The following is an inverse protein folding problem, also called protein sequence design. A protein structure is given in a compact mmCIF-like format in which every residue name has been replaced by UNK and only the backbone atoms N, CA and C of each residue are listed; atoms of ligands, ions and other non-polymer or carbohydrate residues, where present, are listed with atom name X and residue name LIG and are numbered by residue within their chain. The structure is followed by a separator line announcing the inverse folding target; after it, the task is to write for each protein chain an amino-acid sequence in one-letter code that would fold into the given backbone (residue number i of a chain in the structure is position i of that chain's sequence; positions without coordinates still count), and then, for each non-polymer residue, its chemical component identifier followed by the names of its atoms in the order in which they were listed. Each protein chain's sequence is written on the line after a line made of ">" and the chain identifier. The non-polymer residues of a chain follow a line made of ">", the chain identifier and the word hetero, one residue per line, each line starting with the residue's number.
data_IF_138923086980
#
_entry.id   IF_138923086980
#
_cell.length_a   1.000
_cell.length_b   1.000
_cell.length_c   1.000
_cell.angle_alpha   90.00
_cell.angle_beta   90.00
_cell.angle_gamma   90.00
#
_symmetry.space_group_name_H-M   'P 1'
#
loop_
_entity.id
_entity.type
_entity.pdbx_description
1 polymer ?
#
# COMPACT_ATOMS: atom_id res chain seq x y z
N UNK A 1 21.78 -14.10 -20.96
CA UNK A 1 20.17 -13.57 -20.69
C UNK A 1 19.71 -13.90 -18.98
N UNK A 2 19.98 -15.12 -18.89
CA UNK A 2 19.16 -15.37 -17.34
C UNK A 2 20.24 -14.55 -16.38
N UNK A 3 21.99 -14.55 -16.70
CA UNK A 3 22.69 -13.89 -15.50
C UNK A 3 21.92 -12.18 -15.59
N UNK A 4 21.69 -11.53 -16.42
CA UNK A 4 21.11 -10.26 -16.25
C UNK A 4 19.83 -10.00 -16.11
N UNK A 5 18.93 -10.76 -15.62
CA UNK A 5 17.65 -11.16 -14.94
C UNK A 5 17.80 -11.01 -13.86
N UNK A 6 18.80 -12.02 -13.21
CA UNK A 6 18.72 -12.42 -11.62
C UNK A 6 19.72 -10.88 -11.25
N UNK A 7 20.88 -10.26 -12.02
CA UNK A 7 21.48 -8.93 -11.44
C UNK A 7 20.57 -8.06 -11.09
N UNK A 8 19.24 -7.68 -12.32
CA UNK A 8 18.29 -6.78 -12.25
C UNK A 8 17.37 -6.90 -11.14
N UNK A 9 16.66 -8.49 -10.78
CA UNK A 9 16.32 -8.39 -9.25
C UNK A 9 17.10 -7.91 -7.99
N UNK A 10 18.66 -8.78 -8.28
CA UNK A 10 19.11 -8.03 -6.98
C UNK A 10 19.73 -6.72 -6.65
N UNK A 11 19.60 -6.16 -7.82
CA UNK A 11 19.50 -4.45 -7.69
C UNK A 11 18.46 -4.21 -7.34
N UNK A 12 17.45 -4.37 -8.07
CA UNK A 12 15.91 -3.80 -7.65
C UNK A 12 16.08 -4.17 -6.15
N UNK A 13 16.06 -5.52 -5.88
CA UNK A 13 15.71 -5.25 -3.95
C UNK A 13 16.56 -4.30 -3.51
N UNK A 14 17.64 -3.96 -3.75
CA UNK A 14 18.16 -2.41 -3.10
C UNK A 14 17.67 -1.44 -2.68
N UNK A 15 16.37 -0.86 -3.97
CA UNK A 15 16.29 -0.20 -3.74
C UNK A 15 14.57 -0.54 -3.08
N UNK A 16 14.08 -1.98 -3.14
CA UNK A 16 13.06 -2.29 -1.97
C UNK A 16 13.11 -2.13 -0.57
N UNK A 17 12.68 -1.27 0.25
CA UNK A 17 13.15 -1.04 1.54
C UNK A 17 12.88 -2.70 2.10
N UNK A 18 13.95 -3.12 2.81
CA UNK A 18 14.73 -4.57 3.71
C UNK A 18 12.93 -5.45 4.89
N UNK A 19 12.16 -5.15 4.08
CA UNK A 19 10.68 -5.38 4.74
C UNK A 19 10.03 -6.71 3.51
N UNK A 20 10.69 -7.05 3.29
CA UNK A 20 10.70 -8.32 1.95
C UNK A 20 10.99 -9.63 2.43
N UNK A 21 10.88 -10.50 2.19
CA UNK A 21 8.89 -10.98 2.03
C UNK A 21 8.14 -10.62 3.51
N UNK A 22 7.30 -9.59 2.52
CA UNK A 22 5.91 -9.08 3.75
C UNK A 22 5.60 -9.35 4.33
N UNK A 23 6.35 -9.99 5.46
CA UNK A 23 6.12 -10.70 7.00
C UNK A 23 4.77 -10.24 7.54
N UNK A 24 4.49 -8.61 7.21
CA UNK A 24 3.28 -7.64 7.30
C UNK A 24 2.73 -7.23 5.89
N UNK A 25 1.74 -8.27 5.37
CA UNK A 25 1.21 -7.04 4.65
C UNK A 25 0.27 -6.02 5.56
N UNK A 26 0.48 -4.65 5.05
CA UNK A 26 -0.08 -3.25 5.77
C UNK A 26 -1.30 -3.44 6.31
N UNK A 27 -1.73 -4.18 6.68
CA UNK A 27 -3.51 -4.43 7.95
C UNK A 27 -2.44 -5.79 8.65
N UNK A 28 -1.91 -5.36 9.64
CA UNK A 28 -1.51 -6.54 10.57
C UNK A 28 -3.20 -6.16 11.45
N UNK A 29 -4.18 -7.27 11.25
CA UNK A 29 -5.20 -7.06 11.89
C UNK A 29 -4.95 -7.36 13.47
N UNK A 30 -4.67 -6.21 14.41
CA UNK A 30 -4.68 -6.60 15.94
C UNK A 30 -5.46 -7.27 16.39
N UNK A 31 -6.48 -8.43 16.18
CA UNK A 31 -6.88 -9.21 16.81
C UNK A 31 -6.73 -10.16 16.13
N UNK A 32 -5.58 -10.67 15.67
CA UNK A 32 -5.06 -11.99 14.64
C UNK A 32 -5.09 -12.68 16.14
N UNK A 33 -5.00 -13.79 15.76
CA UNK A 33 -4.80 -14.80 16.88
C UNK A 33 -5.47 -14.69 18.45
N UNK A 34 -6.82 -13.41 18.70
CA UNK A 34 -7.83 -13.51 19.71
C UNK A 34 -9.00 -13.80 19.19
N UNK A 35 -9.27 -14.86 18.14
CA UNK A 35 -10.54 -15.11 17.74
C UNK A 35 -11.80 -15.58 18.42
N UNK A 36 -10.66 -16.65 19.52
CA UNK A 36 -11.00 -17.71 20.58
C UNK A 36 -12.24 -16.61 21.69
N UNK A 37 -11.30 -14.92 22.25
CA UNK A 37 -11.75 -14.21 22.79
C UNK A 37 -13.30 -13.45 22.41
N UNK A 38 -14.69 -13.06 23.64
CA UNK A 38 -14.90 -12.18 23.46
C UNK A 38 -14.46 -10.45 22.71
N UNK A 39 -15.01 -9.84 22.37
CA UNK A 39 -14.53 -8.45 21.30
C UNK A 39 -14.04 -7.61 21.97
N UNK A 40 -14.73 -7.15 23.19
CA UNK A 40 -13.99 -6.49 24.61
C UNK A 40 -12.48 -6.59 25.03
N UNK A 41 -12.80 -8.12 25.35
CA UNK A 41 -11.16 -8.56 25.54
C UNK A 41 -10.09 -8.48 24.57
N UNK A 42 -10.48 -8.84 23.18
CA UNK A 42 -9.56 -8.92 22.24
C UNK A 42 -9.40 -7.58 22.02
N UNK A 43 -9.84 -6.28 21.85
CA UNK A 43 -9.49 -5.27 21.77
C UNK A 43 -8.63 -4.87 22.79
N UNK A 44 -9.04 -5.11 24.17
CA UNK A 44 -8.04 -4.54 25.22
C UNK A 44 -6.60 -4.89 25.13
N UNK A 45 -6.70 -6.90 24.86
CA UNK A 45 -5.48 -7.47 24.62
C UNK A 45 -4.72 -6.92 23.16
N UNK A 46 -5.31 -6.81 22.10
CA UNK A 46 -4.54 -6.10 21.16
C UNK A 46 -4.41 -4.65 21.41
N UNK A 47 -4.69 -4.10 21.78
CA UNK A 47 -5.00 -2.73 21.94
C UNK A 47 -2.81 -2.78 22.88
N UNK A 48 -3.05 -3.69 23.89
CA UNK A 48 -1.70 -3.59 24.27
C UNK A 48 -0.58 -4.17 23.93
N UNK A 49 -0.67 -5.28 22.67
CA UNK A 49 0.43 -6.36 22.21
C UNK A 49 0.60 -5.57 21.13
N UNK A 50 -0.45 -4.65 20.38
CA UNK A 50 -0.32 -4.07 18.98
C UNK A 50 0.07 -2.57 19.14
N UNK A 51 0.57 -2.20 20.36
CA UNK A 51 1.47 -0.92 20.59
C UNK A 51 2.65 -1.11 19.93
N UNK A 52 2.01 -1.14 18.69
CA UNK A 52 2.99 0.27 17.31
C UNK A 52 3.66 1.19 17.73
N UNK A 53 3.94 2.02 18.67
CA UNK A 53 3.69 3.24 18.72
C UNK A 53 3.76 4.47 17.61
N UNK A 54 4.34 4.12 16.29
CA UNK A 54 4.83 4.38 15.71
C UNK A 54 5.22 3.86 14.24
N UNK A 55 4.60 3.76 12.97
CA UNK A 55 4.70 2.98 11.64
C UNK A 55 6.11 4.10 11.28
N UNK A 56 7.18 3.50 10.63
CA UNK A 56 7.96 4.17 10.21
C UNK A 56 7.34 5.72 8.47
N UNK A 57 8.23 6.69 8.78
CA UNK A 57 7.30 7.38 7.94
C UNK A 57 7.02 7.17 6.66
N UNK A 58 8.33 6.21 5.71
CA UNK A 58 8.08 5.87 4.56
C UNK A 58 6.63 4.87 4.18
N UNK A 59 6.95 3.99 5.11
CA UNK A 59 5.68 3.28 5.42
C UNK A 59 4.22 3.91 5.63
N UNK A 60 3.47 4.60 6.37
CA UNK A 60 2.95 5.47 6.55
C UNK A 60 2.21 6.29 5.74
N UNK A 61 3.13 6.57 4.36
CA UNK A 61 3.08 7.25 3.32
C UNK A 61 2.86 6.29 2.43
N UNK A 62 3.11 4.99 2.49
CA UNK A 62 2.67 3.75 1.60
C UNK A 62 1.14 3.75 2.01
N UNK A 63 0.63 3.85 2.79
CA UNK A 63 -0.36 2.91 3.68
C UNK A 63 -1.28 4.18 3.04
N UNK A 64 -1.05 5.17 3.30
CA UNK A 64 -2.23 6.35 2.96
C UNK A 64 -2.56 6.45 1.23
N UNK A 65 -1.10 6.33 0.58
CA UNK A 65 -1.52 5.95 -0.90
C UNK A 65 -2.30 4.72 -1.31
N UNK A 66 -2.26 4.11 -0.48
CA UNK A 66 -2.87 2.88 -0.72
C UNK A 66 -4.14 2.62 -0.44
N UNK A 67 -4.64 3.39 1.03
CA UNK A 67 -5.88 3.55 1.17
C UNK A 67 -6.70 4.07 0.19
N UNK A 68 -6.17 5.59 -0.09
CA UNK A 68 -6.53 6.56 -0.60
C UNK A 68 -7.21 5.67 -2.10
N UNK A 69 -6.03 4.92 -2.98
CA UNK A 69 -6.79 4.24 -4.14
C UNK A 69 -7.28 3.06 -3.91
N UNK A 70 -7.29 2.34 -2.91
CA UNK A 70 -8.43 1.83 -2.71
C UNK A 70 -9.76 1.95 -2.63
N UNK A 71 -10.11 3.07 -1.51
CA UNK A 71 -10.98 4.03 -1.32
C UNK A 71 -12.01 4.22 -2.69
N UNK A 72 -11.10 4.73 -3.95
CA UNK A 72 -12.13 5.17 -4.81
C UNK A 72 -12.38 4.58 -5.81
N UNK A 73 -11.19 3.24 -6.13
CA UNK A 73 -11.23 1.56 -6.86
C UNK A 73 -12.60 1.12 -6.02
N UNK A 74 -13.07 0.90 -4.65
CA UNK A 74 -13.94 -0.16 -4.07
C UNK A 74 -14.92 1.15 -3.79
N UNK A 75 -14.85 2.23 -4.06
CA UNK A 75 -16.36 3.15 -3.68
C UNK A 75 -17.77 2.79 -4.07
N UNK A 76 -18.00 1.98 -5.27
CA UNK A 76 -19.27 1.27 -6.04
C UNK A 76 -20.14 2.22 -6.66
N UNK A 77 -19.86 3.81 -6.04
CA UNK A 77 -20.65 4.63 -7.28
C UNK A 77 -20.68 5.65 -5.79
N UNK A 78 -20.33 5.33 -4.49
CA UNK A 78 -21.08 6.40 -3.51
C UNK A 78 -20.58 7.77 -3.91
N UNK A 79 -18.92 7.98 -4.76
CA UNK A 79 -18.62 9.44 -4.92
C UNK A 79 -19.23 9.52 -6.41
N UNK A 80 -19.80 11.54 -6.25
CA UNK A 80 -20.04 11.70 -7.28
C UNK A 80 -19.39 11.46 -8.47
N UNK A 81 -17.72 11.17 -8.57
CA UNK A 81 -16.56 10.95 -9.70
C UNK A 81 -16.41 9.50 -9.12
N UNK A 82 -16.57 8.77 -10.13
CA UNK A 82 -16.64 7.73 -10.58
C UNK A 82 -14.62 7.16 -10.74
N UNK A 83 -14.14 6.50 -10.46
CA UNK A 83 -12.77 6.18 -10.42
C UNK A 83 -12.68 5.88 -12.48
N UNK A 84 -11.81 6.86 -13.17
CA UNK A 84 -11.59 6.41 -14.23
C UNK A 84 -10.80 5.41 -14.19
N UNK A 85 -11.01 4.80 -15.62
CA UNK A 85 -10.34 3.68 -16.10
C UNK A 85 -10.74 2.14 -15.39
N UNK A 86 -11.79 2.28 -14.53
CA UNK A 86 -11.93 1.12 -12.94
C UNK A 86 -12.23 -0.26 -13.90
N UNK A 87 -12.65 0.03 -14.64
CA UNK A 87 -13.22 -1.53 -15.45
C UNK A 87 -12.07 -2.07 -16.03
N UNK A 88 -10.35 -1.38 -16.00
CA UNK A 88 -9.33 -2.23 -16.98
C UNK A 88 -8.91 -2.41 -15.53
N UNK A 89 -9.27 -2.65 -14.48
CA UNK A 89 -8.24 -2.78 -12.92
C UNK A 89 -7.87 -2.23 -12.22
N UNK A 90 -7.65 -2.77 -10.92
CA UNK A 90 -7.16 -1.62 -10.10
C UNK A 90 -5.60 -1.04 -10.45
N UNK A 91 -4.92 -2.08 -10.98
CA UNK A 91 -3.78 -1.47 -11.45
C UNK A 91 -3.13 -0.92 -12.82
N UNK A 92 -4.12 -0.76 -13.37
CA UNK A 92 -4.42 0.00 -15.09
C UNK A 92 -4.92 1.43 -14.46
N UNK A 93 -5.73 1.53 -13.79
CA UNK A 93 -6.29 2.72 -13.66
C UNK A 93 -5.71 3.60 -12.11
N UNK A 94 -5.01 3.08 -11.34
CA UNK A 94 -4.18 3.41 -10.79
C UNK A 94 -2.73 4.15 -11.32
N UNK A 95 -2.11 2.81 -12.44
CA UNK A 95 -0.94 3.69 -12.79
C UNK A 95 -1.58 5.00 -13.67
N UNK A 96 -2.46 4.98 -14.35
CA UNK A 96 -3.36 6.15 -15.09
C UNK A 96 -2.87 7.68 -14.12
N UNK A 97 -3.90 7.30 -13.39
CA UNK A 97 -4.20 8.60 -12.39
C UNK A 97 -3.64 9.17 -11.84
N UNK A 98 -2.80 8.04 -11.00
CA UNK A 98 -0.87 8.10 -9.82
C UNK A 98 0.10 9.43 -10.75
N UNK A 99 0.09 9.16 -12.05
CA UNK A 99 0.66 9.90 -12.80
C UNK A 99 0.03 11.91 -12.92
N UNK A 100 -0.81 11.84 -12.10
CA UNK A 100 -1.47 13.03 -12.16
C UNK A 100 -1.33 13.62 -10.25
N UNK A 101 -0.92 12.62 -9.96
CA UNK A 101 -0.69 12.80 -8.71
C UNK A 101 0.38 13.87 -8.05
N UNK A 102 0.00 14.91 -7.30
CA UNK A 102 1.44 15.43 -6.65
C UNK A 102 2.08 14.88 -5.50
N UNK A 103 1.81 13.90 -4.83
CA UNK A 103 1.82 14.05 -3.87
C UNK A 103 3.21 12.29 -4.11
N UNK A 104 2.47 11.80 -5.20
CA UNK A 104 3.63 10.60 -5.62
C UNK A 104 4.79 11.45 -6.13
N UNK A 105 4.57 12.46 -6.73
CA UNK A 105 5.67 12.86 -7.96
C UNK A 105 6.53 14.11 -7.09
N UNK A 106 6.20 14.33 -5.60
CA UNK A 106 6.68 15.81 -5.04
C UNK A 106 6.57 16.52 -5.57
N UNK A 107 5.77 17.29 -7.40
CA UNK A 107 5.83 18.09 -8.16
C UNK A 107 7.19 18.25 -9.15
N UNK A 108 7.33 16.84 -9.11
CA UNK A 108 8.73 16.65 -10.37
C UNK A 108 8.26 16.04 -11.02
N UNK A 109 7.45 16.43 -12.11
CA UNK A 109 7.00 15.84 -13.50
C UNK A 109 7.88 15.64 -14.75
N UNK A 110 9.02 14.96 -14.48
CA UNK A 110 10.09 14.82 -15.16
C UNK A 110 10.57 12.70 -14.36
N UNK A 111 9.65 12.91 -13.59
CA UNK A 111 9.41 11.40 -12.79
C UNK A 111 8.67 10.28 -13.71
N UNK A 112 7.71 10.85 -14.06
CA UNK A 112 6.33 10.66 -14.62
C UNK A 112 6.54 9.80 -16.29
N UNK A 113 7.74 10.06 -16.64
CA UNK A 113 8.04 9.87 -18.53
C UNK A 113 9.24 8.45 -18.98
N UNK A 114 8.47 7.58 -17.69
CA UNK A 114 9.95 6.94 -18.00
C UNK A 114 9.57 5.19 -18.37
N UNK A 115 8.15 5.12 -18.73
CA UNK A 115 7.91 3.25 -18.58
C UNK A 115 6.77 3.55 -20.16
#
# INVERSE_FOLDING_TARGET
>A
MFEKITFLVKESWKTIAPFWPLKNLVAVNPLKGLEDLPIEEALIKGAVFFQQTEMPAPIELINLQTIKWLQVFFDEGQATISMPFRSQGLYIAWKKLAYFDFQIHEGNQKKSNGY
#
